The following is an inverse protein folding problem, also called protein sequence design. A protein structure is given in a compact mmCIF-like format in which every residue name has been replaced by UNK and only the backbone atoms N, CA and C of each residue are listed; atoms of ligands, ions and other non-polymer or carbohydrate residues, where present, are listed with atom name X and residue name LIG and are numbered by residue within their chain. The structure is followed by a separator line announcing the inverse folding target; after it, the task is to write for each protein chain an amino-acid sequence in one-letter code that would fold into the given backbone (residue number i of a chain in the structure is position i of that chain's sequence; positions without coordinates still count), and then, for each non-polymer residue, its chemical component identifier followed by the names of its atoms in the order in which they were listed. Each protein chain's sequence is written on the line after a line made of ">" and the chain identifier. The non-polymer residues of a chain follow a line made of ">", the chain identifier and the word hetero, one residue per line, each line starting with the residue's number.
data_IF_620450574273
#
_entry.id   IF_620450574273
#
_cell.length_a   1.000
_cell.length_b   1.000
_cell.length_c   1.000
_cell.angle_alpha   90.00
_cell.angle_beta   90.00
_cell.angle_gamma   90.00
#
_symmetry.space_group_name_H-M   'P 1'
#
loop_
_entity.id
_entity.type
_entity.pdbx_description
1 polymer ?
#
# COMPACT_ATOMS: atom_id res chain seq x y z
N UNK A 1 -4.09 -6.81 -39.20
CA UNK A 1 -4.83 -7.69 -38.92
C UNK A 1 -4.45 -8.27 -37.97
N UNK A 2 -2.75 -9.30 -38.61
CA UNK A 2 -2.19 -10.19 -37.29
C UNK A 2 -1.86 -9.42 -36.41
N UNK A 3 -1.45 -8.31 -36.04
CA UNK A 3 -0.66 -7.96 -34.79
C UNK A 3 -1.65 -7.59 -33.93
N UNK A 4 -3.17 -7.45 -34.09
CA UNK A 4 -4.19 -7.60 -32.91
C UNK A 4 -4.21 -8.82 -32.57
N UNK A 5 -4.61 -9.92 -33.47
CA UNK A 5 -4.23 -10.91 -32.85
C UNK A 5 -3.38 -12.06 -32.21
N UNK A 6 -1.89 -11.52 -32.07
CA UNK A 6 -0.67 -11.84 -31.79
C UNK A 6 -0.85 -11.14 -30.49
N UNK A 7 -0.94 -9.66 -30.16
CA UNK A 7 -1.31 -8.91 -29.11
C UNK A 7 -2.37 -9.98 -27.60
N UNK A 8 -3.82 -10.03 -28.15
CA UNK A 8 -4.51 -10.63 -27.41
C UNK A 8 -3.96 -12.28 -27.17
N UNK A 9 -3.11 -12.85 -28.06
CA UNK A 9 -2.29 -14.32 -27.51
C UNK A 9 -1.67 -13.96 -25.40
N UNK A 10 -1.05 -12.83 -26.06
CA UNK A 10 -0.17 -12.24 -24.79
C UNK A 10 -0.71 -11.76 -23.98
N UNK A 11 -1.65 -11.07 -24.52
CA UNK A 11 -2.60 -10.08 -23.05
C UNK A 11 -2.95 -10.99 -22.23
N UNK A 12 -4.06 -12.13 -22.39
CA UNK A 12 -4.83 -12.92 -21.46
C UNK A 12 -4.28 -13.69 -20.49
N UNK A 13 -2.78 -14.22 -21.26
CA UNK A 13 -1.97 -14.77 -20.23
C UNK A 13 -0.93 -14.41 -19.50
N UNK A 14 -0.88 -13.01 -19.58
CA UNK A 14 -0.30 -11.42 -19.01
C UNK A 14 -1.09 -12.00 -18.02
N UNK A 15 -2.44 -10.80 -18.02
CA UNK A 15 -3.23 -10.47 -17.44
C UNK A 15 -3.20 -11.81 -16.30
N UNK A 16 -4.13 -13.30 -16.38
CA UNK A 16 -3.89 -13.96 -15.55
C UNK A 16 -2.91 -14.39 -14.68
N UNK A 17 -1.76 -14.54 -15.45
CA UNK A 17 -0.07 -14.35 -14.24
C UNK A 17 -0.10 -13.54 -13.62
N UNK A 18 -0.52 -12.39 -13.62
CA UNK A 18 -0.53 -11.18 -12.93
C UNK A 18 -1.87 -11.21 -11.62
N UNK A 19 -2.54 -11.71 -12.38
CA UNK A 19 -3.78 -11.34 -11.53
C UNK A 19 -3.74 -13.02 -10.43
N UNK A 20 -3.01 -13.95 -10.51
CA UNK A 20 -2.35 -15.19 -9.90
C UNK A 20 -1.43 -14.51 -9.01
N UNK A 21 -0.45 -14.12 -9.30
CA UNK A 21 0.50 -13.41 -8.48
C UNK A 21 -0.07 -12.61 -7.02
N UNK A 22 -0.77 -11.61 -7.87
CA UNK A 22 -1.61 -10.40 -7.07
C UNK A 22 -2.21 -11.30 -6.09
N UNK A 23 -3.12 -12.39 -6.13
CA UNK A 23 -4.10 -13.05 -4.97
C UNK A 23 -2.87 -13.62 -4.16
N UNK A 24 -1.56 -14.95 -4.86
CA UNK A 24 -0.93 -15.59 -4.16
C UNK A 24 -0.25 -14.39 -3.33
N UNK A 25 0.07 -13.26 -3.27
CA UNK A 25 0.73 -12.42 -2.55
C UNK A 25 -0.44 -11.65 -1.12
N UNK A 26 -1.42 -11.22 -1.84
CA UNK A 26 -2.39 -10.85 -0.77
C UNK A 26 -2.58 -12.12 0.31
N UNK A 27 -2.67 -13.55 -0.28
CA UNK A 27 -3.38 -15.14 1.12
C UNK A 27 -1.63 -14.78 1.66
N UNK A 28 -0.49 -14.68 1.28
CA UNK A 28 0.24 -15.42 2.42
C UNK A 28 0.66 -13.71 2.92
N UNK A 29 0.79 -12.47 2.17
CA UNK A 29 1.68 -11.16 3.27
C UNK A 29 0.64 -10.69 4.38
N UNK A 30 -0.49 -10.71 4.26
CA UNK A 30 -1.52 -10.52 4.82
C UNK A 30 -1.57 -11.24 6.33
N UNK A 31 -1.75 -12.25 6.02
CA UNK A 31 -1.67 -13.29 7.16
C UNK A 31 -0.43 -13.35 8.30
N UNK A 32 0.46 -13.52 7.47
CA UNK A 32 2.18 -13.23 7.85
C UNK A 32 2.36 -12.01 8.59
N UNK A 33 2.15 -10.87 8.07
CA UNK A 33 1.86 -9.42 8.77
C UNK A 33 1.24 -9.84 10.19
N UNK A 34 -0.07 -10.16 10.24
CA UNK A 34 -1.30 -10.13 11.43
C UNK A 34 -0.41 -11.54 12.13
N UNK A 35 0.41 -12.30 11.95
CA UNK A 35 0.68 -13.18 12.60
C UNK A 35 2.34 -12.57 13.40
N UNK A 36 2.91 -12.37 12.77
CA UNK A 36 4.15 -11.56 13.08
C UNK A 36 4.03 -10.22 14.03
N UNK A 37 2.70 -9.07 13.97
CA UNK A 37 2.25 -8.12 15.04
C UNK A 37 1.22 -8.86 16.01
N UNK A 38 1.07 -9.62 15.63
CA UNK A 38 0.41 -10.70 17.00
C UNK A 38 1.62 -10.88 18.00
N UNK A 39 2.39 -11.79 17.16
CA UNK A 39 3.69 -12.14 18.52
C UNK A 39 4.19 -11.32 19.05
N UNK A 40 4.43 -9.87 18.26
CA UNK A 40 4.94 -9.04 19.06
C UNK A 40 4.65 -7.73 19.71
N UNK A 41 3.26 -8.10 20.10
CA UNK A 41 1.97 -7.89 21.07
C UNK A 41 2.79 -7.53 22.51
N UNK A 42 3.67 -8.78 23.08
CA UNK A 42 4.32 -8.67 24.34
C UNK A 42 4.98 -7.22 24.34
N UNK A 43 6.16 -7.41 23.26
CA UNK A 43 7.04 -6.09 22.77
C UNK A 43 6.48 -4.89 23.20
N UNK A 44 5.34 -4.75 22.11
CA UNK A 44 4.33 -3.37 22.80
C UNK A 44 4.69 -2.84 23.87
N UNK A 45 3.99 -3.85 25.07
CA UNK A 45 3.97 -3.51 26.49
C UNK A 45 5.36 -2.72 27.22
N UNK A 46 6.56 -3.77 26.50
CA UNK A 46 7.44 -3.10 27.08
C UNK A 46 8.71 -2.48 26.77
N UNK A 47 8.40 -2.27 25.30
CA UNK A 47 8.89 -1.20 24.90
C UNK A 47 8.72 -0.82 23.07
N UNK A 48 7.28 0.26 23.32
CA UNK A 48 6.62 0.32 22.45
C UNK A 48 7.03 0.84 21.40
N UNK A 49 8.17 1.94 21.82
CA UNK A 49 9.00 2.44 20.27
C UNK A 49 9.73 1.43 19.41
N UNK A 50 10.07 0.70 19.94
CA UNK A 50 10.46 -0.62 18.89
C UNK A 50 9.37 -1.09 18.34
N UNK A 51 8.39 -1.67 18.91
CA UNK A 51 7.02 -2.00 18.32
C UNK A 51 6.65 -1.36 17.24
N UNK A 52 6.40 -0.14 17.02
CA UNK A 52 6.10 1.11 16.55
C UNK A 52 6.96 0.94 15.23
N UNK A 53 7.97 1.02 15.43
CA UNK A 53 9.07 0.84 14.26
C UNK A 53 9.08 -0.33 13.72
N UNK A 54 8.65 -1.49 13.99
CA UNK A 54 9.01 -2.85 13.05
C UNK A 54 7.39 -2.80 12.43
N UNK A 55 6.61 -2.66 13.05
CA UNK A 55 5.00 -2.22 12.65
C UNK A 55 5.11 -1.35 11.25
N UNK A 56 6.16 -0.05 10.96
CA UNK A 56 6.00 0.79 10.13
C UNK A 56 6.92 -0.19 9.44
N UNK A 57 7.96 -0.34 9.41
CA UNK A 57 8.64 -1.74 8.68
C UNK A 57 7.59 -2.23 7.69
N UNK A 58 6.98 -3.11 8.32
CA UNK A 58 6.34 -4.29 7.58
C UNK A 58 5.38 -3.78 7.42
N UNK A 59 4.42 -2.46 7.93
CA UNK A 59 3.38 -1.96 6.95
C UNK A 59 4.23 -1.14 5.10
N UNK A 60 5.06 -0.38 5.45
CA UNK A 60 5.62 -0.36 3.88
C UNK A 60 5.96 -1.42 3.31
N UNK A 61 6.61 -2.38 3.48
CA UNK A 61 6.34 -3.84 2.76
C UNK A 61 5.67 -4.53 2.42
N UNK A 62 3.98 -3.92 3.16
CA UNK A 62 2.86 -4.78 2.57
C UNK A 62 2.54 -3.36 1.63
N UNK A 63 3.07 -2.15 2.05
CA UNK A 63 2.31 -0.96 0.84
C UNK A 63 3.28 -1.09 -0.23
N UNK A 64 4.31 -1.44 -0.30
CA UNK A 64 5.49 -2.00 -1.25
C UNK A 64 5.24 -2.87 -2.53
N UNK A 65 4.07 -4.21 -1.79
CA UNK A 65 3.37 -4.81 -2.65
C UNK A 65 2.19 -4.47 -3.66
N UNK A 66 1.44 -3.55 -2.71
CA UNK A 66 0.47 -2.72 -3.30
C UNK A 66 1.13 -1.73 -4.83
N UNK A 67 1.76 -0.63 -4.48
CA UNK A 67 2.65 -0.35 -5.19
C UNK A 67 2.85 -1.02 -6.86
N UNK A 68 3.73 -2.26 -6.14
CA UNK A 68 3.83 -2.98 -7.22
C UNK A 68 2.91 -3.43 -8.36
N UNK A 69 1.38 -3.38 -7.71
CA UNK A 69 0.61 -3.72 -9.00
C UNK A 69 0.60 -2.63 -9.97
N UNK A 70 0.68 -1.31 -9.83
CA UNK A 70 0.87 -0.22 -10.41
C UNK A 70 2.07 -0.53 -11.75
N UNK A 71 3.11 -0.44 -11.16
CA UNK A 71 4.39 -1.32 -11.92
C UNK A 71 4.24 -2.04 -12.90
N UNK A 72 3.17 -3.54 -12.03
CA UNK A 72 3.24 -4.53 -12.84
C UNK A 72 2.00 -4.71 -14.25
N UNK A 73 1.12 -3.69 -13.92
CA UNK A 73 0.41 -3.22 -15.09
C UNK A 73 0.63 -1.66 -16.02
N UNK A 74 2.03 -1.88 -15.91
CA UNK A 74 2.93 -1.00 -17.14
C UNK A 74 2.73 0.53 -16.82
N UNK A 75 2.26 1.13 -15.85
CA UNK A 75 1.91 2.42 -15.14
C UNK A 75 3.63 2.89 -15.01
N UNK A 76 3.93 4.10 -15.60
CA UNK A 76 4.77 4.68 -15.34
C UNK A 76 4.44 5.73 -14.14
N UNK A 77 4.57 6.65 -12.79
CA UNK A 77 4.41 7.98 -11.78
C UNK A 77 5.43 8.62 -12.26
N UNK A 78 5.07 9.71 -13.21
CA UNK A 78 5.78 10.87 -13.05
C UNK A 78 4.77 11.98 -12.30
N UNK A 79 5.58 12.70 -11.29
CA UNK A 79 5.37 13.82 -10.62
C UNK A 79 5.91 15.03 -11.05
N UNK A 80 4.63 16.27 -10.77
CA UNK A 80 5.34 17.54 -11.35
C UNK A 80 4.97 18.23 -10.09
N UNK A 81 5.53 19.31 -10.03
CA UNK A 81 5.14 20.53 -9.51
C UNK A 81 6.41 21.07 -8.39
N UNK A 82 5.91 21.38 -7.41
CA UNK A 82 6.76 22.14 -6.33
C UNK A 82 7.39 21.27 -5.64
N UNK A 83 9.12 21.42 -5.43
CA UNK A 83 9.57 20.40 -4.15
C UNK A 83 8.93 20.42 -2.91
N UNK A 84 8.61 18.83 -2.48
CA UNK A 84 7.85 18.67 -1.43
C UNK A 84 8.49 18.46 -0.09
N UNK A 85 9.78 18.78 0.17
CA UNK A 85 10.68 17.98 0.80
C UNK A 85 10.60 18.61 1.68
N UNK A 86 10.03 20.11 2.15
CA UNK A 86 9.52 21.05 3.40
C UNK A 86 8.17 20.03 4.08
N UNK A 87 7.32 19.49 2.92
CA UNK A 87 6.36 18.74 3.94
C UNK A 87 6.47 17.38 3.88
N UNK A 88 8.16 16.66 4.40
CA UNK A 88 9.03 15.58 4.69
C UNK A 88 9.60 15.79 5.83
N UNK A 89 9.76 17.29 6.51
CA UNK A 89 11.11 17.12 7.57
C UNK A 89 10.17 16.62 8.56
N UNK A 90 11.04 15.93 9.55
CA UNK A 90 10.84 15.10 11.02
C UNK A 90 9.82 15.90 11.80
N UNK A 91 8.74 15.67 12.31
CA UNK A 91 7.81 16.33 12.91
C UNK A 91 7.00 17.67 12.69
N UNK A 92 6.63 17.39 11.13
CA UNK A 92 5.42 18.01 9.79
C UNK A 92 4.62 16.90 9.79
N UNK A 93 3.37 17.46 10.28
CA UNK A 93 2.13 16.40 9.88
C UNK A 93 1.65 17.41 8.74
N UNK A 94 1.52 16.57 7.63
CA UNK A 94 0.75 16.54 6.33
C UNK A 94 -0.29 15.90 5.89
N UNK A 95 -0.97 16.65 5.18
CA UNK A 95 -2.75 16.18 5.03
C UNK A 95 -2.42 16.73 3.41
N UNK A 96 -2.34 14.83 2.52
CA UNK A 96 -2.45 15.11 1.35
C UNK A 96 -3.77 15.15 0.66
N UNK A 97 -4.57 15.73 -0.23
CA UNK A 97 -5.80 15.99 -0.37
C UNK A 97 -5.63 15.34 -1.91
N UNK A 98 -6.25 14.56 -2.54
CA UNK A 98 -6.22 13.75 -4.10
C UNK A 98 -7.82 13.98 -4.28
N UNK A 99 -8.01 14.66 -6.02
CA UNK A 99 -9.52 13.71 -5.93
C UNK A 99 -9.09 12.48 -6.35
N UNK A 100 -10.66 11.85 -6.19
CA UNK A 100 -10.72 10.24 -6.38
C UNK A 100 -11.43 10.20 -7.51
N UNK A 101 -11.19 9.22 -8.16
CA UNK A 101 -11.26 8.80 -9.85
C UNK A 101 -11.53 7.44 -9.82
N UNK A 102 -10.96 6.62 -9.38
CA UNK A 102 -10.83 5.06 -9.04
C UNK A 102 -9.99 4.43 -8.08
N UNK A 103 -10.49 3.24 -7.83
CA UNK A 103 -9.67 2.52 -6.58
C UNK A 103 -8.53 2.16 -6.94
N UNK A 104 -7.90 2.44 -8.34
CA UNK A 104 -6.56 2.74 -8.75
C UNK A 104 -5.80 3.48 -8.76
N UNK A 105 -5.96 4.55 -7.98
CA UNK A 105 -5.51 6.09 -7.04
C UNK A 105 -4.80 5.35 -6.24
N UNK A 106 -5.65 4.31 -4.95
CA UNK A 106 -4.49 4.25 -4.16
C UNK A 106 -2.82 3.86 -4.58
N UNK A 107 -2.71 2.47 -5.41
CA UNK A 107 -1.73 2.53 -5.62
C UNK A 107 -0.89 2.68 -6.72
N UNK A 108 -1.64 3.66 -7.27
CA UNK A 108 -0.73 4.51 -8.04
C UNK A 108 0.16 5.57 -7.04
N UNK A 109 -0.53 6.30 -6.28
CA UNK A 109 -0.01 7.05 -5.15
C UNK A 109 0.73 6.19 -4.03
N UNK A 110 0.62 4.88 -3.74
CA UNK A 110 1.61 3.83 -2.78
C UNK A 110 2.73 3.98 -3.89
N UNK A 111 2.92 3.85 -5.26
CA UNK A 111 3.87 4.01 -6.06
C UNK A 111 4.58 5.02 -6.37
N UNK A 112 4.07 5.69 -6.31
CA UNK A 112 4.66 7.48 -6.10
C UNK A 112 5.51 7.43 -4.68
N UNK A 113 4.96 6.94 -3.49
CA UNK A 113 5.56 7.19 -2.04
C UNK A 113 6.60 5.84 -1.88
N UNK A 114 6.54 5.25 -2.29
CA UNK A 114 7.09 3.71 -1.62
C UNK A 114 8.45 4.13 -2.16
N UNK A 115 9.22 5.49 -3.02
CA UNK A 115 10.29 5.38 -3.57
C UNK A 115 10.74 6.83 -2.42
N UNK A 116 9.70 7.50 -1.63
CA UNK A 116 10.27 8.27 -0.52
C UNK A 116 10.49 7.82 0.84
N UNK A 117 11.73 8.08 1.44
CA UNK A 117 12.21 7.22 2.73
C UNK A 117 11.03 7.71 3.62
N UNK A 118 10.88 7.14 4.44
CA UNK A 118 10.24 7.44 6.18
C UNK A 118 8.78 7.88 5.10
N UNK A 119 8.34 7.73 4.23
CA UNK A 119 6.78 8.01 3.78
C UNK A 119 5.62 7.02 4.54
N UNK A 120 5.93 5.91 3.35
CA UNK A 120 5.13 4.87 3.76
C UNK A 120 4.87 4.36 5.29
N UNK A 121 5.94 4.03 5.88
CA UNK A 121 6.02 3.73 7.24
C UNK A 121 5.22 4.64 8.48
N UNK A 122 4.96 5.72 8.42
CA UNK A 122 3.93 6.93 8.73
C UNK A 122 3.04 7.52 8.07
N UNK A 123 2.91 6.67 7.25
CA UNK A 123 1.42 7.39 6.07
C UNK A 123 0.11 6.83 6.93
N UNK A 124 -0.95 7.72 7.11
CA UNK A 124 -2.27 7.29 7.89
C UNK A 124 -3.19 7.03 6.69
N UNK A 125 -3.74 6.40 6.44
CA UNK A 125 -4.14 6.64 5.65
C UNK A 125 -6.37 6.40 5.97
N UNK A 126 -6.68 7.70 4.71
CA UNK A 126 -8.37 7.30 5.65
C UNK A 126 -9.66 6.96 4.39
N UNK A 127 -10.10 6.11 5.02
CA UNK A 127 -10.74 5.01 4.71
C UNK A 127 -12.37 4.97 4.91
N UNK A 128 -13.35 4.69 3.69
CA UNK A 128 -14.63 4.22 3.64
C UNK A 128 -14.70 3.12 5.04
N UNK A 129 -16.07 2.79 5.49
CA UNK A 129 -16.39 1.98 6.32
C UNK A 129 -15.74 0.29 5.85
N UNK A 130 -16.35 0.35 4.82
CA UNK A 130 -17.08 -1.37 4.32
C UNK A 130 -15.07 -1.98 3.71
N UNK A 131 -14.22 -1.03 4.00
CA UNK A 131 -12.93 -1.49 3.95
C UNK A 131 -12.15 -2.22 5.07
N UNK A 132 -12.61 -1.70 6.14
CA UNK A 132 -12.39 -3.01 7.68
C UNK A 132 -12.88 -4.27 7.28
N UNK A 133 -13.88 -4.52 6.41
CA UNK A 133 -13.89 -6.18 6.36
C UNK A 133 -13.90 -6.47 5.01
N UNK A 134 -12.58 -6.08 4.08
CA UNK A 134 -11.50 -6.83 3.71
C UNK A 134 -10.38 -6.96 4.24
N UNK A 135 -9.48 -7.79 3.78
CA UNK A 135 -8.29 -8.43 4.19
C UNK A 135 -7.14 -7.06 4.57
N UNK A 136 -7.34 -6.42 3.90
CA UNK A 136 -6.62 -4.74 3.99
C UNK A 136 -6.95 -4.11 5.44
N UNK A 137 -8.68 -4.44 5.77
CA UNK A 137 -9.13 -4.29 6.97
C UNK A 137 -8.56 -4.18 8.42
N UNK A 138 -8.14 -5.40 8.65
CA UNK A 138 -7.17 -5.69 10.17
C UNK A 138 -5.86 -5.43 9.67
N UNK A 139 -4.84 -5.04 9.11
CA UNK A 139 -3.65 -4.41 8.61
C UNK A 139 -4.26 -2.67 9.04
N UNK A 140 -5.03 -2.37 8.19
CA UNK A 140 -5.99 -0.83 8.69
C UNK A 140 -5.51 -0.33 10.01
N UNK A 141 -6.17 -1.65 10.73
CA UNK A 141 -6.51 -1.72 12.16
C UNK A 141 -5.35 -1.64 12.85
N UNK A 142 -4.63 -2.33 13.02
CA UNK A 142 -3.22 -2.96 13.54
C UNK A 142 -2.26 -1.26 13.64
N UNK A 143 -2.32 -0.81 11.79
CA UNK A 143 -1.60 0.49 11.79
C UNK A 143 -2.02 1.28 11.87
N UNK A 144 -3.12 1.55 12.70
CA UNK A 144 -4.36 2.76 13.15
C UNK A 144 -4.63 3.61 12.04
N UNK A 145 -4.53 3.39 10.83
CA UNK A 145 -5.63 3.78 10.04
C UNK A 145 -7.08 4.35 10.16
N UNK A 146 -7.41 5.31 9.74
CA UNK A 146 -8.64 6.55 9.89
C UNK A 146 -9.76 5.54 9.14
N UNK A 147 -10.86 5.25 9.68
CA UNK A 147 -12.22 4.99 9.03
C UNK A 147 -13.15 5.77 9.18
N UNK A 148 -13.64 6.68 8.40
CA UNK A 148 -14.83 7.28 8.36
C UNK A 148 -15.95 6.96 8.73
N UNK A 149 -16.53 7.39 10.09
CA UNK A 149 -18.05 7.11 10.62
C UNK A 149 -18.62 8.02 9.88
N UNK A 150 -20.37 7.29 9.06
CA UNK A 150 -20.86 8.01 8.33
C UNK A 150 -21.77 9.36 8.94
#
# INVERSE_FOLDING_TARGET
>A
MSDIFTNNFIKYPKALFRTTIMIINNIYCIPTYVLWMTLLLPVKSYRPDIYYRIEGLFFHWIISIVAMWSWTAGYDVVELGDDIAPARKENVRTMIIANHQSTADVPLMMASFNAKPNVLPNLMWIMERLFKYTNFGIVSLIHQDFFISS
#
